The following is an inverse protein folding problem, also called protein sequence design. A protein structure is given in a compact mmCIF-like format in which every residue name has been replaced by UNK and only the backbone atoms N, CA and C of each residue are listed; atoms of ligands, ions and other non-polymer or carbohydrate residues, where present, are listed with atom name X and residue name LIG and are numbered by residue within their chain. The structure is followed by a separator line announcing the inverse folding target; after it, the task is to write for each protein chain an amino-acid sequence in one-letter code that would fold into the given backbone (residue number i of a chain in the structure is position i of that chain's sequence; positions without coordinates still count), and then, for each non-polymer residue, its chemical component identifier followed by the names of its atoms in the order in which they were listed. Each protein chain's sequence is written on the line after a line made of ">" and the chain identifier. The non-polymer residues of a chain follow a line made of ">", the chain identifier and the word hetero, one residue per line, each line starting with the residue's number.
data_IF_169726739494
#
_entry.id   IF_169726739494
#
_cell.length_a   1.000
_cell.length_b   1.000
_cell.length_c   1.000
_cell.angle_alpha   90.00
_cell.angle_beta   90.00
_cell.angle_gamma   90.00
#
_symmetry.space_group_name_H-M   'P 1'
#
loop_
_entity.id
_entity.type
_entity.pdbx_description
1 polymer ?
#
# COMPACT_ATOMS: atom_id res chain seq x y z
N UNK A 1 -25.52 1.31 20.27
CA UNK A 1 -24.70 2.21 19.72
C UNK A 1 -24.89 1.52 18.57
N UNK A 2 -24.74 1.33 17.09
CA UNK A 2 -24.08 0.84 16.25
C UNK A 2 -23.53 0.87 15.60
N UNK A 3 -21.74 0.04 15.64
CA UNK A 3 -20.96 0.94 15.07
C UNK A 3 -20.63 0.59 13.64
N UNK A 4 -20.76 1.93 12.86
CA UNK A 4 -20.89 2.43 11.64
C UNK A 4 -20.27 1.38 10.44
N UNK A 5 -20.36 0.66 9.77
CA UNK A 5 -19.91 -0.45 9.06
C UNK A 5 -18.65 -0.16 8.64
N UNK A 6 -18.35 1.00 8.14
CA UNK A 6 -17.73 1.56 6.80
C UNK A 6 -16.13 1.68 8.43
N UNK A 7 -16.18 2.49 9.48
CA UNK A 7 -15.55 2.00 10.77
C UNK A 7 -15.26 0.65 11.53
N UNK A 8 -16.04 -0.15 11.10
CA UNK A 8 -15.72 -1.50 11.51
C UNK A 8 -14.98 -2.07 10.48
N UNK A 9 -14.67 -1.81 9.12
CA UNK A 9 -14.28 -2.65 8.23
C UNK A 9 -12.96 -1.95 8.27
N UNK A 10 -13.13 -0.10 8.42
CA UNK A 10 -11.00 0.30 8.53
C UNK A 10 -10.49 -0.59 9.48
N UNK A 11 -11.08 -0.53 10.70
CA UNK A 11 -10.81 -0.74 11.99
C UNK A 11 -9.87 -2.34 11.86
N UNK A 12 -10.76 -3.06 11.22
CA UNK A 12 -10.92 -4.76 11.27
C UNK A 12 -9.44 -4.78 10.20
N UNK A 13 -8.69 -4.04 9.00
CA UNK A 13 -7.99 -4.12 8.23
C UNK A 13 -6.95 -3.17 9.07
N UNK A 14 -7.37 -1.88 9.96
CA UNK A 14 -6.38 -1.76 10.46
C UNK A 14 -4.99 -2.56 11.65
N UNK A 15 -6.16 -3.38 11.99
CA UNK A 15 -5.30 -4.45 13.29
C UNK A 15 -5.11 -5.92 12.54
N UNK A 16 -5.86 -5.89 11.13
CA UNK A 16 -5.03 -6.72 10.63
C UNK A 16 -3.57 -6.05 9.82
N UNK A 17 -3.32 -5.31 9.57
CA UNK A 17 -2.33 -4.67 8.94
C UNK A 17 -0.71 -4.92 10.33
N UNK A 18 -1.74 -3.98 11.11
CA UNK A 18 -0.74 -3.81 12.68
C UNK A 18 -0.50 -4.54 13.00
N UNK A 19 -0.72 -6.19 13.21
CA UNK A 19 -0.36 -7.46 13.56
C UNK A 19 1.34 -8.07 12.54
N UNK A 20 0.70 -7.38 11.18
CA UNK A 20 1.52 -7.71 10.44
C UNK A 20 3.36 -6.77 10.32
N UNK A 21 2.82 -5.36 10.91
CA UNK A 21 4.02 -4.49 11.11
C UNK A 21 3.67 -3.49 10.16
N UNK A 22 2.52 -3.26 9.57
CA UNK A 22 2.45 -1.99 9.29
C UNK A 22 2.33 -1.01 9.95
N UNK A 23 2.37 0.41 9.45
CA UNK A 23 1.83 1.55 10.03
C UNK A 23 0.79 2.68 8.96
N UNK A 24 0.30 3.22 10.05
CA UNK A 24 -1.18 3.93 9.14
C UNK A 24 0.02 4.99 8.76
N UNK A 25 -0.19 5.72 7.58
CA UNK A 25 0.17 7.01 7.41
C UNK A 25 0.12 8.31 8.14
N UNK A 26 1.04 8.84 8.52
CA UNK A 26 0.69 10.49 8.65
C UNK A 26 0.36 10.65 10.48
N UNK A 27 0.56 9.24 11.16
CA UNK A 27 0.92 9.47 12.73
C UNK A 27 -0.82 9.70 12.83
N UNK A 28 -1.82 8.80 12.36
CA UNK A 28 -3.04 9.65 13.13
C UNK A 28 -3.69 8.12 13.66
N UNK A 29 -4.67 8.74 14.57
CA UNK A 29 -5.32 7.80 15.52
C UNK A 29 -6.24 6.77 14.22
N UNK A 30 -6.37 5.62 14.21
CA UNK A 30 -7.67 4.72 13.46
C UNK A 30 -8.51 4.83 14.22
N UNK A 31 -8.64 5.39 15.98
CA UNK A 31 -9.75 4.99 16.64
C UNK A 31 -10.58 6.76 16.21
N UNK A 32 -10.02 7.68 15.63
CA UNK A 32 -10.62 8.83 15.47
C UNK A 32 -10.45 9.79 14.32
N UNK A 33 -9.95 9.02 12.88
CA UNK A 33 -9.61 9.29 11.74
C UNK A 33 -10.65 8.36 10.36
N UNK A 34 -11.33 8.81 10.34
CA UNK A 34 -12.22 7.36 9.66
C UNK A 34 -11.25 7.80 8.04
N UNK A 35 -11.14 6.50 7.01
CA UNK A 35 -10.69 7.00 5.84
C UNK A 35 -11.82 7.62 4.76
N UNK A 36 -13.50 7.47 5.12
CA UNK A 36 -14.36 8.31 4.43
C UNK A 36 -13.76 8.99 4.91
N UNK A 37 -13.37 10.06 6.15
CA UNK A 37 -13.20 11.41 5.71
C UNK A 37 -11.85 11.85 5.41
N UNK A 38 -10.98 11.45 5.15
CA UNK A 38 -9.79 11.35 4.96
C UNK A 38 -9.60 10.61 3.33
N UNK A 39 -9.64 10.70 2.58
CA UNK A 39 -8.90 10.12 1.00
C UNK A 39 -7.05 9.88 1.07
N UNK A 40 -6.30 10.31 2.12
CA UNK A 40 -4.70 9.97 2.47
C UNK A 40 -4.76 9.06 3.25
N UNK A 41 -6.17 8.65 4.12
CA UNK A 41 -5.64 7.59 4.49
C UNK A 41 -5.49 5.83 4.56
N UNK A 42 -4.08 5.52 4.47
CA UNK A 42 -3.24 4.78 4.25
C UNK A 42 -2.72 4.14 5.05
N UNK A 43 -2.09 2.63 4.79
CA UNK A 43 -1.09 2.03 5.53
C UNK A 43 0.14 2.17 4.89
N UNK A 44 1.90 2.07 5.14
CA UNK A 44 2.70 1.38 4.46
C UNK A 44 3.52 0.59 5.74
N UNK A 45 4.24 -0.06 4.67
CA UNK A 45 4.68 -1.45 5.37
C UNK A 45 6.27 -0.74 5.44
N UNK A 46 6.98 -0.89 6.66
CA UNK A 46 8.53 -0.06 7.40
C UNK A 46 9.46 -0.65 6.84
N UNK A 47 9.24 -2.12 6.28
CA UNK A 47 10.64 -2.82 6.12
C UNK A 47 10.89 -3.11 4.78
N UNK A 48 9.88 -1.88 4.10
CA UNK A 48 10.23 -1.75 2.51
C UNK A 48 11.73 -1.11 2.25
N UNK A 49 12.61 -1.57 1.50
CA UNK A 49 13.61 -1.28 1.04
C UNK A 49 14.30 -1.79 2.06
N UNK A 50 14.49 -2.83 2.49
CA UNK A 50 15.38 -3.15 3.85
C UNK A 50 15.04 -2.69 5.13
N UNK A 51 14.31 -1.57 5.13
CA UNK A 51 13.79 -0.63 6.37
C UNK A 51 14.62 0.66 6.37
N UNK A 52 15.58 0.58 5.37
CA UNK A 52 16.06 1.98 4.84
C UNK A 52 15.23 3.30 5.09
N UNK A 53 15.62 4.65 5.51
CA UNK A 53 15.32 5.66 5.38
C UNK A 53 15.57 6.40 4.44
N UNK A 54 14.44 6.49 2.97
CA UNK A 54 14.88 7.34 2.17
C UNK A 54 14.37 8.91 2.32
N UNK A 55 14.96 9.97 2.11
CA UNK A 55 14.06 11.49 1.89
C UNK A 55 13.27 11.38 0.52
N UNK A 56 12.51 12.09 0.98
CA UNK A 56 10.91 12.29 0.07
C UNK A 56 11.28 13.47 -0.47
N UNK A 57 11.74 13.28 -2.00
CA UNK A 57 11.88 14.20 -2.73
C UNK A 57 10.99 14.06 -3.87
N UNK A 58 9.70 14.90 -3.94
CA UNK A 58 8.73 14.78 -5.09
C UNK A 58 8.56 13.23 -5.68
N UNK A 59 8.16 13.54 -6.68
CA UNK A 59 8.05 12.34 -7.66
C UNK A 59 9.46 11.43 -7.57
N UNK A 60 10.73 11.81 -7.47
CA UNK A 60 12.02 10.91 -7.92
C UNK A 60 12.40 10.09 -6.29
N UNK A 61 11.48 10.20 -5.36
CA UNK A 61 11.34 9.12 -4.01
C UNK A 61 11.11 7.51 -4.61
N UNK A 62 11.51 6.44 -4.56
CA UNK A 62 10.56 5.55 -4.76
C UNK A 62 9.94 5.06 -3.80
N UNK A 63 8.30 4.47 -4.14
CA UNK A 63 7.12 4.89 -3.34
C UNK A 63 7.36 2.95 -2.35
N UNK A 64 6.71 2.92 -1.55
CA UNK A 64 6.80 2.42 -0.29
C UNK A 64 5.85 1.16 -0.45
N UNK A 65 5.59 -0.28 -0.49
CA UNK A 65 4.72 -0.80 -0.11
C UNK A 65 3.57 -0.46 0.81
N UNK A 66 2.57 0.07 0.32
CA UNK A 66 1.39 1.18 0.81
C UNK A 66 -0.07 0.12 0.05
N UNK A 67 -1.20 0.42 1.19
CA UNK A 67 -2.39 0.26 0.72
C UNK A 67 -3.75 1.22 1.09
N UNK A 68 -4.39 1.39 0.81
CA UNK A 68 -5.44 2.10 1.22
C UNK A 68 -7.01 1.44 0.36
N UNK A 69 -8.26 2.51 1.05
CA UNK A 69 -9.19 1.81 0.47
C UNK A 69 -8.91 2.83 -0.75
N UNK A 70 -9.72 2.72 -1.91
CA UNK A 70 -10.26 3.22 -3.03
C UNK A 70 -11.24 3.32 -3.99
N UNK A 71 -11.62 3.78 -5.21
CA UNK A 71 -12.44 2.97 -6.02
C UNK A 71 -11.85 2.93 -7.47
N UNK A 72 -12.60 1.62 -8.07
CA UNK A 72 -11.95 0.97 -9.08
C UNK A 72 -12.15 2.06 -10.17
N UNK A 73 -11.78 1.66 -11.43
CA UNK A 73 -12.50 2.29 -13.24
C UNK A 73 -14.19 2.32 -12.90
N UNK A 74 -14.41 1.28 -12.19
CA UNK A 74 -15.99 1.34 -11.93
C UNK A 74 -16.50 2.29 -11.34
N UNK A 75 -16.17 2.84 -10.42
CA UNK A 75 -16.73 3.41 -9.28
C UNK A 75 -16.63 2.84 -8.04
N UNK A 76 -16.46 1.53 -8.31
CA UNK A 76 -16.93 0.41 -6.97
C UNK A 76 -15.72 0.53 -6.23
N UNK A 77 -15.77 0.44 -4.65
CA UNK A 77 -14.97 0.90 -3.59
C UNK A 77 -14.67 -0.70 -3.64
N UNK A 78 -12.74 -0.96 -3.22
CA UNK A 78 -11.79 -1.90 -3.08
C UNK A 78 -11.16 -1.99 -2.01
N UNK A 79 -10.05 -2.12 -1.74
CA UNK A 79 -9.04 -2.10 -1.21
C UNK A 79 -8.08 -2.18 -2.05
N UNK A 80 -6.94 -1.35 -2.04
CA UNK A 80 -5.85 -1.54 -2.90
C UNK A 80 -4.98 -1.70 -2.32
N UNK A 81 -3.82 -2.64 -2.36
CA UNK A 81 -2.35 -2.86 -2.50
C UNK A 81 -1.44 -2.83 -3.16
N UNK A 82 -0.03 -1.33 -3.09
CA UNK A 82 0.78 -1.09 -4.32
C UNK A 82 2.16 -1.29 -3.73
N UNK A 83 2.43 -2.25 -4.67
CA UNK A 83 3.80 -2.68 -5.13
C UNK A 83 4.96 -1.81 -4.18
N UNK A 84 6.05 -1.76 -3.88
CA UNK A 84 6.83 -0.78 -3.41
C UNK A 84 7.45 -1.24 -4.79
N UNK A 85 7.97 0.59 -5.54
CA UNK A 85 8.83 0.93 -6.47
C UNK A 85 9.02 1.76 -6.79
N UNK A 86 9.04 2.32 -8.56
CA UNK A 86 9.21 3.55 -8.96
C UNK A 86 7.40 3.73 -9.12
N UNK A 87 7.10 5.15 -9.05
CA UNK A 87 5.55 6.12 -9.49
C UNK A 87 5.49 5.55 -10.63
N UNK A 88 4.09 4.95 -10.81
CA UNK A 88 3.93 4.15 -11.94
C UNK A 88 4.04 4.50 -13.47
N UNK A 89 4.16 3.54 -14.17
CA UNK A 89 5.02 3.48 -15.54
C UNK A 89 6.46 4.12 -15.83
N UNK A 90 6.80 4.73 -14.01
CA UNK A 90 8.34 5.42 -14.50
C UNK A 90 9.20 3.65 -14.35
N UNK A 91 10.40 3.72 -15.04
CA UNK A 91 11.54 2.78 -14.60
C UNK A 91 11.22 1.72 -15.54
N UNK A 92 11.03 0.05 -15.01
CA UNK A 92 11.23 -0.73 -15.99
C UNK A 92 9.84 -1.51 -15.19
N UNK A 93 9.25 -2.79 -15.65
CA UNK A 93 8.22 -2.88 -15.47
C UNK A 93 7.98 -3.82 -13.85
N UNK A 94 9.41 -4.65 -13.34
CA UNK A 94 10.04 -4.76 -12.52
C UNK A 94 10.30 -3.98 -11.37
N UNK A 95 10.35 -2.91 -11.71
CA UNK A 95 10.47 -1.85 -10.20
C UNK A 95 9.03 -0.96 -10.43
N UNK A 96 7.91 -1.21 -11.29
CA UNK A 96 6.65 -0.46 -11.15
C UNK A 96 5.59 -0.51 -10.03
N UNK A 97 5.27 0.22 -9.14
CA UNK A 97 4.20 0.68 -8.44
C UNK A 97 2.72 -0.22 -8.86
N UNK A 98 3.17 -1.19 -9.26
CA UNK A 98 1.33 -1.93 -10.12
C UNK A 98 0.75 -2.20 -8.91
N UNK A 99 -1.11 -1.56 -8.93
CA UNK A 99 -2.08 -1.69 -7.79
C UNK A 99 -2.47 -2.71 -8.08
N UNK A 100 -2.68 -3.73 -6.92
CA UNK A 100 -3.97 -4.67 -6.91
C UNK A 100 -5.29 -4.71 -6.33
N UNK A 101 -6.04 -4.48 -6.70
CA UNK A 101 -7.36 -4.24 -6.05
C UNK A 101 -7.71 -5.88 -5.36
N UNK A 102 -8.58 -5.50 -4.46
CA UNK A 102 -9.05 -6.45 -3.51
C UNK A 102 -10.35 -6.05 -3.57
N UNK A 103 -11.50 -6.63 -4.23
CA UNK A 103 -12.86 -6.00 -3.68
C UNK A 103 -13.64 -6.47 -2.65
N UNK A 104 -14.64 -5.56 -2.07
CA UNK A 104 -15.17 -5.79 -0.66
C UNK A 104 -15.75 -7.23 -0.97
N UNK A 105 -16.24 -7.99 0.01
CA UNK A 105 -17.09 -9.19 -0.17
C UNK A 105 -19.03 -8.30 0.14
N UNK A 106 -19.55 -9.43 -0.68
CA UNK A 106 -21.17 -8.60 -0.65
C UNK A 106 -21.69 -8.33 0.16
N UNK A 107 -21.06 -8.50 1.72
CA UNK A 107 -21.57 -7.97 2.88
C UNK A 107 -20.73 -6.39 3.17
N UNK A 108 -19.94 -5.77 2.22
CA UNK A 108 -19.12 -4.95 2.50
C UNK A 108 -18.00 -4.94 2.91
N UNK A 109 -17.62 -5.66 3.66
CA UNK A 109 -16.23 -6.21 4.58
C UNK A 109 -15.13 -6.50 3.67
N UNK A 110 -14.11 -6.43 4.36
CA UNK A 110 -12.72 -6.38 3.75
C UNK A 110 -12.35 -7.86 3.42
N UNK A 111 -11.67 -8.01 2.50
CA UNK A 111 -11.16 -10.28 2.02
C UNK A 111 -9.56 -9.97 2.76
N UNK A 112 -9.95 -10.14 3.85
CA UNK A 112 -8.92 -10.31 4.90
C UNK A 112 -7.71 -11.38 4.15
N UNK A 113 -8.19 -12.55 4.08
CA UNK A 113 -7.55 -13.70 3.37
C UNK A 113 -6.68 -12.92 1.63
N UNK A 114 -7.51 -12.67 1.07
CA UNK A 114 -6.94 -12.28 -0.29
C UNK A 114 -6.20 -11.38 -0.14
N UNK A 115 -6.49 -10.07 0.61
CA UNK A 115 -5.58 -9.75 1.30
C UNK A 115 -3.89 -9.84 1.67
N UNK A 116 -3.73 -10.79 2.47
CA UNK A 116 -2.87 -11.84 3.35
C UNK A 116 -2.14 -12.51 1.81
N UNK A 117 -3.05 -13.15 1.04
CA UNK A 117 -2.07 -13.70 0.03
C UNK A 117 -1.44 -12.61 -0.88
N UNK A 118 -1.94 -11.46 -0.75
CA UNK A 118 -1.18 -10.33 -1.65
C UNK A 118 -0.13 -10.02 -0.67
N UNK A 119 -0.33 -9.63 0.55
CA UNK A 119 1.22 -9.47 0.96
C UNK A 119 2.29 -10.42 1.39
N UNK A 120 1.79 -11.86 1.50
CA UNK A 120 2.86 -12.69 1.33
C UNK A 120 3.55 -12.68 0.24
N UNK A 121 3.08 -12.22 -0.71
CA UNK A 121 4.15 -12.09 -2.07
C UNK A 121 4.99 -11.04 -1.72
N UNK A 122 4.03 -9.57 -1.57
CA UNK A 122 4.45 -8.36 -1.48
C UNK A 122 5.92 -8.27 -0.44
N UNK A 123 5.78 -8.21 0.61
CA UNK A 123 6.13 -7.93 1.61
C UNK A 123 7.92 -8.70 1.75
N UNK A 124 7.67 -9.88 1.46
CA UNK A 124 9.39 -10.13 1.29
C UNK A 124 9.80 -9.20 -0.12
N UNK A 125 9.38 -9.45 -1.27
CA UNK A 125 9.91 -8.33 -2.27
C UNK A 125 9.94 -7.05 -2.52
N UNK A 126 9.33 -6.19 -1.69
CA UNK A 126 8.80 -5.11 -1.10
C UNK A 126 10.37 -4.69 -0.05
N UNK A 127 10.56 -5.85 0.65
CA UNK A 127 11.77 -5.45 1.79
C UNK A 127 13.37 -5.93 0.90
N UNK A 128 13.35 -6.88 0.16
CA UNK A 128 14.13 -6.97 -0.22
C UNK A 128 15.24 -5.99 -2.03
N UNK A 129 13.93 -5.21 -2.50
CA UNK A 129 14.36 -4.16 -3.17
C UNK A 129 15.81 -3.13 -2.58
N UNK A 130 16.76 -3.34 -3.40
CA UNK A 130 17.63 -2.07 -3.43
C UNK A 130 17.33 -0.48 -3.68
N UNK A 131 16.91 0.03 -2.98
CA UNK A 131 16.36 1.31 -3.11
C UNK A 131 17.55 2.62 -4.33
N UNK A 132 19.02 2.06 -4.06
CA UNK A 132 19.75 2.68 -5.34
C UNK A 132 19.27 1.84 -6.31
N UNK A 133 19.25 0.78 -6.27
CA UNK A 133 19.00 0.27 -8.04
C UNK A 133 17.50 0.64 -8.43
N UNK A 134 16.73 0.62 -7.53
CA UNK A 134 15.31 1.09 -8.11
C UNK A 134 15.47 2.49 -8.68
N UNK A 135 15.93 3.54 -8.01
CA UNK A 135 16.53 5.17 -8.40
C UNK A 135 16.94 4.85 -9.60
N UNK A 136 18.32 3.80 -9.79
CA UNK A 136 18.89 4.25 -10.71
C UNK A 136 18.06 3.94 -12.07
N UNK A 137 17.09 2.76 -11.73
CA UNK A 137 16.18 2.51 -12.96
C UNK A 137 15.36 3.80 -13.15
N UNK A 138 14.78 4.41 -12.70
CA UNK A 138 13.85 5.54 -12.93
C UNK A 138 14.57 6.46 -13.51
N UNK A 139 16.05 6.79 -13.08
CA UNK A 139 16.68 8.06 -14.16
C UNK A 139 17.76 7.42 -15.24
N UNK A 140 18.12 6.23 -15.39
CA UNK A 140 18.70 5.95 -16.51
C UNK A 140 18.17 4.65 -17.42
N UNK A 141 16.79 4.41 -16.64
CA UNK A 141 16.16 3.28 -17.90
C UNK A 141 16.01 1.96 -17.14
N UNK A 142 15.76 1.05 -17.70
CA UNK A 142 15.41 -0.27 -17.49
C UNK A 142 16.86 -1.21 -17.24
N UNK A 143 16.44 -1.77 -15.89
CA UNK A 143 17.32 -2.51 -15.67
C UNK A 143 17.68 -3.70 -16.73
N UNK A 144 18.86 -3.83 -16.81
CA UNK A 144 19.33 -4.96 -17.71
C UNK A 144 18.76 -6.19 -17.16
N UNK A 145 18.45 -7.40 -17.89
CA UNK A 145 17.55 -8.33 -18.16
C UNK A 145 18.63 -9.59 -17.29
#
# INVERSE_FOLDING_TARGET
>A
MTTDPLFARQLAVHEFLLARGWHLAGGRDPGRDRFADDPTAGWHYPASFGGQHINEVATTTPVRLQSYFTFDDSGTEVFAVVAAGNLHANGCPVHDTAERFVPLTPDGEADLDRIASQLDELEPEAAALDPRAVIECLYFGPCPR
#
